data_IF_659385954617
#
_entry.id   IF_659385954617
#
_cell.length_a   1.000
_cell.length_b   1.000
_cell.length_c   1.000
_cell.angle_alpha   90.00
_cell.angle_beta   90.00
_cell.angle_gamma   90.00
#
_symmetry.space_group_name_H-M   'P 1'
#
loop_
_entity.id
_entity.type
_entity.pdbx_description
1 polymer ?
#
# COMPACT_ATOMS: atom_id res chain seq x y z
N UNK A 1 -21.08 -5.71 -10.93
CA UNK A 1 -21.50 -6.13 -12.29
C UNK A 1 -20.89 -7.03 -12.77
N UNK A 2 -22.41 -7.95 -12.75
CA UNK A 2 -21.70 -9.52 -13.30
C UNK A 2 -20.39 -9.38 -14.14
N UNK A 3 -19.51 -9.43 -14.38
CA UNK A 3 -18.44 -9.69 -14.98
C UNK A 3 -18.48 -11.14 -15.84
N UNK A 4 -18.78 -11.63 -17.24
CA UNK A 4 -18.77 -12.86 -18.30
C UNK A 4 -17.80 -13.19 -17.62
N UNK A 5 -17.78 -14.54 -17.25
CA UNK A 5 -16.36 -15.29 -16.54
C UNK A 5 -15.31 -15.40 -17.81
N UNK A 6 -15.69 -15.71 -18.75
CA UNK A 6 -14.72 -15.78 -19.91
C UNK A 6 -14.19 -14.70 -20.51
N UNK A 7 -14.92 -13.68 -20.20
CA UNK A 7 -13.76 -12.15 -20.64
C UNK A 7 -12.87 -12.11 -19.27
N UNK A 8 -13.28 -12.21 -18.61
CA UNK A 8 -12.28 -12.12 -16.99
C UNK A 8 -10.90 -12.89 -17.43
N UNK A 9 -11.70 -14.60 -17.43
CA UNK A 9 -10.18 -16.00 -17.99
C UNK A 9 -9.23 -15.02 -19.01
N UNK A 10 -9.75 -14.59 -20.21
CA UNK A 10 -9.33 -14.15 -21.01
C UNK A 10 -8.29 -12.75 -20.62
N UNK A 11 -8.50 -11.85 -19.51
CA UNK A 11 -7.62 -11.35 -19.54
C UNK A 11 -6.48 -11.52 -18.80
N UNK A 12 -6.89 -12.45 -17.36
CA UNK A 12 -5.66 -12.78 -16.81
C UNK A 12 -4.85 -14.22 -17.76
N UNK A 13 -5.32 -14.58 -18.48
CA UNK A 13 -4.20 -15.29 -19.92
C UNK A 13 -3.69 -14.33 -20.66
N UNK A 14 -4.48 -13.46 -21.25
CA UNK A 14 -3.26 -12.34 -21.52
C UNK A 14 -2.28 -11.77 -20.75
N UNK A 15 -2.26 -11.50 -19.20
CA UNK A 15 -1.38 -10.96 -18.47
C UNK A 15 -0.68 -12.03 -18.20
N UNK A 16 -0.81 -13.22 -17.91
CA UNK A 16 0.23 -14.56 -17.69
C UNK A 16 0.44 -14.99 -18.88
N UNK A 17 0.47 -14.50 -20.20
CA UNK A 17 1.36 -14.31 -21.95
C UNK A 17 2.45 -13.44 -21.50
N UNK A 18 2.30 -11.89 -21.02
CA UNK A 18 3.17 -10.90 -20.67
C UNK A 18 4.64 -11.04 -19.51
N UNK A 19 3.54 -12.08 -18.59
CA UNK A 19 4.68 -11.76 -17.34
C UNK A 19 4.36 -13.39 -16.83
N UNK A 20 5.21 -14.25 -17.09
CA UNK A 20 5.34 -15.82 -17.36
C UNK A 20 5.27 -16.40 -15.87
N UNK A 21 5.79 -15.28 -14.91
CA UNK A 21 5.63 -15.82 -13.92
C UNK A 21 4.52 -15.61 -12.73
N UNK A 22 3.15 -15.05 -13.29
CA UNK A 22 1.91 -15.61 -12.99
C UNK A 22 1.46 -16.50 -12.95
N UNK A 23 1.84 -17.65 -12.21
CA UNK A 23 1.11 -18.67 -12.40
C UNK A 23 -0.03 -19.32 -11.77
N UNK A 24 -0.09 -18.82 -10.59
CA UNK A 24 -1.00 -18.68 -9.15
C UNK A 24 -2.04 -18.19 -9.61
N UNK A 25 -2.92 -19.19 -10.22
CA UNK A 25 -4.64 -18.60 -10.31
C UNK A 25 -5.32 -18.88 -9.34
N UNK A 26 -5.88 -18.32 -8.25
CA UNK A 26 -7.06 -18.66 -7.44
C UNK A 26 -8.10 -17.92 -7.24
N UNK A 27 -9.41 -18.73 -6.87
CA UNK A 27 -10.97 -17.91 -7.02
C UNK A 27 -10.75 -17.94 -5.14
N UNK A 28 -11.30 -16.79 -4.24
CA UNK A 28 -11.28 -17.42 -2.94
C UNK A 28 -12.44 -17.27 -2.79
N UNK A 29 -13.14 -17.02 -1.44
CA UNK A 29 -14.44 -17.45 -0.82
C UNK A 29 -14.77 -15.99 -0.81
N UNK A 30 -14.72 -14.95 -1.10
CA UNK A 30 -15.39 -13.95 -0.96
C UNK A 30 -15.51 -13.78 -2.50
N UNK A 31 -15.04 -14.25 -3.61
CA UNK A 31 -15.47 -14.24 -4.83
C UNK A 31 -14.44 -13.62 -5.73
N UNK A 32 -13.36 -12.88 -5.18
CA UNK A 32 -12.27 -12.21 -5.66
C UNK A 32 -11.25 -13.00 -6.36
N UNK A 33 -10.74 -12.52 -7.49
CA UNK A 33 -9.99 -13.81 -8.46
C UNK A 33 -8.42 -13.14 -7.92
N UNK A 34 -7.30 -14.07 -7.99
CA UNK A 34 -6.30 -13.66 -7.17
C UNK A 34 -5.35 -14.46 -8.38
N UNK A 35 -4.28 -13.71 -9.13
CA UNK A 35 -2.96 -14.04 -9.80
C UNK A 35 -1.83 -13.89 -9.17
N UNK A 36 -0.98 -14.97 -8.91
CA UNK A 36 0.55 -14.74 -8.17
C UNK A 36 1.15 -15.37 -9.11
N UNK A 37 2.73 -14.49 -8.92
CA UNK A 37 3.81 -15.13 -8.89
C UNK A 37 3.75 -16.09 -7.75
N UNK A 38 5.34 -17.04 -8.13
CA UNK A 38 6.04 -17.75 -7.03
C UNK A 38 6.52 -16.79 -6.08
N UNK A 39 6.94 -17.17 -4.97
CA UNK A 39 7.60 -17.24 -3.91
C UNK A 39 8.60 -17.54 -3.84
N UNK A 40 9.85 -18.46 -4.87
CA UNK A 40 10.50 -18.66 -5.23
C UNK A 40 11.37 -18.28 -6.02
N UNK A 41 10.43 -17.56 -6.69
CA UNK A 41 11.80 -16.19 -7.61
C UNK A 41 12.68 -15.53 -6.76
N UNK A 42 13.44 -15.62 -7.24
CA UNK A 42 14.61 -14.66 -6.64
C UNK A 42 14.60 -12.99 -6.71
N UNK A 43 13.36 -12.19 -7.67
CA UNK A 43 13.24 -11.25 -8.17
C UNK A 43 11.72 -10.90 -7.98
N UNK A 44 11.21 -9.66 -6.88
CA UNK A 44 9.94 -9.50 -7.78
C UNK A 44 8.60 -10.06 -7.35
N UNK A 45 7.88 -10.25 -6.66
CA UNK A 45 6.73 -10.91 -6.88
C UNK A 45 5.59 -10.09 -6.84
N UNK A 46 5.29 -10.30 -8.35
CA UNK A 46 3.93 -9.49 -8.74
C UNK A 46 3.05 -10.37 -8.20
N UNK A 47 1.49 -9.67 -7.93
CA UNK A 47 0.29 -10.27 -7.96
C UNK A 47 -0.87 -9.28 -8.41
N UNK A 48 -2.04 -9.42 -8.95
CA UNK A 48 -2.97 -9.36 -9.08
C UNK A 48 -4.09 -9.93 -8.54
N UNK A 49 -5.14 -8.56 -8.28
CA UNK A 49 -6.59 -9.45 -7.47
C UNK A 49 -7.44 -8.61 -8.44
N UNK A 50 -8.63 -9.24 -8.80
CA UNK A 50 -9.69 -8.56 -8.97
C UNK A 50 -10.99 -8.92 -7.95
N UNK A 51 -11.38 -8.21 -7.82
CA UNK A 51 -12.70 -8.22 -6.34
C UNK A 51 -13.81 -7.55 -7.36
N UNK A 52 -15.25 -7.80 -6.54
CA UNK A 52 -17.01 -7.34 -7.18
C UNK A 52 -16.28 -5.83 -7.61
N UNK A 53 -15.63 -5.42 -6.71
CA UNK A 53 -15.69 -3.40 -6.83
C UNK A 53 -14.36 -3.04 -7.40
N UNK A 54 -13.25 -3.57 -7.38
CA UNK A 54 -12.14 -3.38 -7.31
C UNK A 54 -10.92 -4.34 -8.23
N UNK A 55 -10.14 -3.36 -9.08
CA UNK A 55 -8.84 -3.82 -9.67
C UNK A 55 -7.95 -3.84 -9.05
N UNK A 56 -7.10 -4.46 -8.13
CA UNK A 56 -5.75 -4.13 -7.65
C UNK A 56 -4.46 -5.06 -7.71
N UNK A 57 -3.29 -4.55 -7.97
CA UNK A 57 -2.24 -5.25 -8.23
C UNK A 57 -0.81 -4.60 -8.22
N UNK A 58 -0.09 -5.27 -7.88
CA UNK A 58 1.55 -4.76 -7.24
C UNK A 58 2.61 -5.44 -7.47
N UNK A 59 3.69 -5.25 -6.84
CA UNK A 59 4.89 -6.02 -6.65
C UNK A 59 5.96 -6.00 -5.77
N UNK A 60 5.83 -7.24 -4.31
CA UNK A 60 6.64 -7.26 -3.48
C UNK A 60 7.83 -7.10 -4.32
N UNK A 61 8.88 -6.54 -3.37
CA UNK A 61 10.17 -5.97 -3.62
C UNK A 61 11.11 -5.93 -5.28
N UNK A 62 10.53 -5.16 -5.75
CA UNK A 62 10.46 -4.64 -6.94
C UNK A 62 11.96 -4.22 -7.06
N UNK A 63 12.56 -5.00 -8.63
CA UNK A 63 13.91 -4.70 -8.34
C UNK A 63 14.22 -3.53 -9.11
N UNK A 64 13.38 -2.96 -9.98
CA UNK A 64 13.19 -1.52 -9.63
C UNK A 64 12.25 -0.80 -10.22
N UNK A 65 12.00 -0.01 -10.12
CA UNK A 65 10.47 1.07 -10.40
C UNK A 65 9.77 0.91 -11.43
N UNK A 66 10.38 0.72 -12.85
CA UNK A 66 10.71 0.67 -14.53
C UNK A 66 9.32 -0.84 -14.34
N UNK A 67 10.14 -1.68 -13.43
CA UNK A 67 9.06 -2.79 -13.66
C UNK A 67 8.26 -2.86 -13.06
N UNK A 68 7.72 -1.92 -11.75
CA UNK A 68 6.12 -1.75 -11.68
C UNK A 68 5.56 -0.87 -12.75
N UNK A 69 6.40 0.15 -12.71
CA UNK A 69 5.40 0.80 -14.17
C UNK A 69 5.21 0.50 -15.08
N UNK A 70 5.75 -0.42 -15.80
CA UNK A 70 5.72 -1.37 -17.48
C UNK A 70 4.70 -2.33 -16.76
N UNK A 71 4.11 -3.29 -15.35
CA UNK A 71 3.34 -4.04 -14.73
C UNK A 71 2.07 -3.47 -15.33
N UNK A 72 2.05 -1.91 -14.82
CA UNK A 72 1.02 -1.25 -14.33
C UNK A 72 0.13 -1.19 -15.70
N UNK A 73 1.75 -0.45 -16.49
CA UNK A 73 0.90 0.25 -17.75
C UNK A 73 0.22 -0.93 -18.30
N UNK A 74 0.97 -2.21 -18.66
CA UNK A 74 0.12 -3.15 -19.25
C UNK A 74 -1.47 -3.41 -19.03
N UNK A 75 -1.39 -3.31 -17.54
CA UNK A 75 -2.52 -3.96 -16.57
C UNK A 75 -3.79 -2.90 -17.62
N UNK A 76 -3.23 -1.99 -17.26
CA UNK A 76 -4.34 -0.94 -17.56
C UNK A 76 -4.57 -0.56 -19.08
N UNK A 77 -3.52 -1.08 -19.87
CA UNK A 77 -4.03 -1.05 -21.02
C UNK A 77 -5.24 -2.26 -21.57
N UNK A 78 -4.70 -2.90 -21.01
CA UNK A 78 -5.55 -4.46 -20.97
C UNK A 78 -7.12 -4.47 -20.41
N UNK A 79 -7.13 -3.57 -19.19
CA UNK A 79 -8.39 -3.87 -18.44
C UNK A 79 -9.73 -3.22 -19.12
N UNK A 80 -9.79 -1.69 -19.85
CA UNK A 80 -11.02 -1.63 -20.80
C UNK A 80 -11.31 -2.73 -21.87
N UNK A 81 -10.53 -3.23 -22.33
CA UNK A 81 -11.04 -4.43 -23.15
C UNK A 81 -11.51 -5.79 -22.93
N UNK A 82 -11.12 -6.06 -21.14
CA UNK A 82 -12.37 -7.18 -21.17
C UNK A 82 -12.44 -7.02 -20.00
N UNK A 83 -11.98 -5.90 -19.44
CA UNK A 83 -13.14 -5.37 -17.77
C UNK A 83 -14.59 -5.11 -18.29
N UNK A 84 -14.54 -4.26 -19.33
CA UNK A 84 -15.80 -3.12 -19.24
C UNK A 84 -15.39 -1.88 -19.10
N UNK A 85 -14.40 -1.51 -17.97
CA UNK A 85 -14.31 -0.45 -17.40
C UNK A 85 -14.61 0.99 -18.34
N UNK A 86 -15.57 1.67 -18.15
CA UNK A 86 -15.73 3.14 -18.44
C UNK A 86 -14.89 4.20 -17.42
N UNK A 87 -14.38 5.10 -17.85
CA UNK A 87 -14.41 6.34 -17.22
C UNK A 87 -15.27 6.98 -16.01
N UNK A 88 -16.76 6.20 -16.52
CA UNK A 88 -18.10 6.81 -15.61
C UNK A 88 -17.64 5.83 -14.63
N UNK A 89 -17.52 4.29 -14.25
CA UNK A 89 -17.07 3.19 -13.26
C UNK A 89 -15.90 3.71 -12.70
N UNK A 90 -15.07 4.54 -12.44
CA UNK A 90 -14.14 4.80 -11.33
C UNK A 90 -14.70 5.86 -10.45
N UNK A 91 -14.39 5.49 -9.37
CA UNK A 91 -14.75 6.00 -8.12
C UNK A 91 -12.98 7.31 -7.56
N UNK A 92 -12.10 5.90 -7.63
CA UNK A 92 -10.56 6.86 -7.36
C UNK A 92 -9.37 5.94 -7.83
N UNK A 93 -8.24 5.67 -7.72
CA UNK A 93 -7.19 5.46 -8.43
C UNK A 93 -6.34 5.70 -7.45
N UNK A 94 -5.31 4.44 -6.84
CA UNK A 94 -4.53 4.73 -5.91
C UNK A 94 -3.25 4.17 -6.17
N UNK A 95 -2.01 4.80 -6.10
CA UNK A 95 -0.59 3.99 -5.76
C UNK A 95 0.00 4.00 -4.29
N UNK A 96 0.20 3.27 -4.25
CA UNK A 96 0.68 2.66 -2.68
C UNK A 96 2.38 2.19 -2.64
N UNK A 97 2.85 3.07 -1.93
CA UNK A 97 4.13 2.57 -1.81
C UNK A 97 4.31 1.64 -0.24
N UNK A 98 4.67 0.63 0.05
CA UNK A 98 4.67 -0.28 1.42
C UNK A 98 6.00 -0.20 1.36
N UNK A 99 6.39 0.23 3.01
CA UNK A 99 8.08 -0.11 3.57
C UNK A 99 7.91 -0.93 4.81
N UNK A 100 7.82 -2.04 5.27
CA UNK A 100 8.28 -2.81 5.80
C UNK A 100 9.23 -2.98 6.63
N UNK A 101 9.14 -2.94 8.37
CA UNK A 101 10.25 -2.94 9.03
C UNK A 101 9.97 -3.93 10.19
N UNK A 102 10.95 -5.05 9.86
CA UNK A 102 10.70 -5.84 11.31
C UNK A 102 10.99 -5.68 12.38
N UNK A 103 10.33 -5.76 14.19
CA UNK A 103 10.60 -4.95 14.83
C UNK A 103 10.19 -6.52 15.78
N UNK A 104 10.67 -6.34 16.57
CA UNK A 104 10.83 -7.63 18.24
C UNK A 104 10.49 -6.80 19.45
N UNK A 105 9.43 -6.48 19.38
CA UNK A 105 9.10 -5.83 20.99
C UNK A 105 7.91 -5.01 20.54
N UNK A 106 7.01 -3.81 21.92
CA UNK A 106 6.13 -2.98 20.90
C UNK A 106 6.24 -2.36 20.59
N UNK A 107 5.33 -2.92 19.27
CA UNK A 107 5.51 -1.29 18.42
C UNK A 107 4.68 -0.33 18.15
N UNK A 108 4.02 0.20 19.29
CA UNK A 108 3.25 1.83 19.82
C UNK A 108 4.14 2.00 20.47
N UNK A 109 4.54 1.71 21.30
CA UNK A 109 5.78 1.75 22.71
C UNK A 109 6.91 2.61 21.48
N UNK A 110 7.66 2.22 20.53
CA UNK A 110 8.81 2.71 19.65
C UNK A 110 8.56 3.47 19.01
N UNK A 111 6.82 3.66 18.29
CA UNK A 111 6.22 4.65 17.64
C UNK A 111 6.39 6.05 18.12
N UNK A 112 5.49 5.91 19.45
CA UNK A 112 5.25 6.89 20.68
C UNK A 112 6.87 7.97 20.89
N UNK A 113 7.69 6.92 21.14
CA UNK A 113 9.35 6.91 21.63
C UNK A 113 9.95 7.77 20.06
N UNK A 114 9.74 7.87 19.32
CA UNK A 114 10.20 8.11 17.44
C UNK A 114 9.21 9.13 17.34
N UNK A 115 7.95 9.49 16.94
CA UNK A 115 7.05 10.18 16.61
C UNK A 115 6.89 10.98 17.23
N UNK A 116 6.11 11.05 18.54
CA UNK A 116 5.74 11.61 19.61
C UNK A 116 6.07 12.42 20.64
N UNK A 117 7.41 11.42 20.81
CA UNK A 117 8.14 12.54 22.00
C UNK A 117 8.01 13.41 22.78
N UNK A 118 8.88 14.85 21.53
CA UNK A 118 8.49 16.18 21.38
C UNK A 118 6.72 17.18 20.62
N UNK A 119 5.94 15.65 20.65
CA UNK A 119 5.04 16.71 19.97
C UNK A 119 3.88 16.70 21.51
N UNK A 120 2.89 17.70 21.57
CA UNK A 120 1.75 18.06 21.91
C UNK A 120 1.09 16.90 22.48
N UNK A 121 0.68 15.83 21.73
CA UNK A 121 0.18 14.86 22.29
C UNK A 121 0.97 13.83 22.97
N UNK A 122 2.22 13.87 22.98
CA UNK A 122 3.02 12.71 23.60
C UNK A 122 2.74 13.05 24.98
N UNK A 123 1.80 13.86 25.39
CA UNK A 123 1.98 14.32 27.19
C UNK A 123 0.74 13.19 27.40
N UNK A 124 -0.19 12.69 26.54
CA UNK A 124 -0.99 11.76 27.15
C UNK A 124 -0.18 10.14 26.85
N UNK A 125 0.30 9.70 26.03
CA UNK A 125 1.18 8.78 26.27
C UNK A 125 2.65 8.34 27.31
N UNK A 126 3.10 9.56 27.48
CA UNK A 126 4.13 9.75 28.29
C UNK A 126 3.21 10.38 30.36
N UNK A 127 2.18 10.34 30.24
CA UNK A 127 1.06 11.03 31.45
C UNK A 127 1.48 9.64 32.57
N UNK A 128 1.97 10.37 33.66
CA UNK A 128 1.98 9.19 35.14
C UNK A 128 0.47 8.71 34.99
N UNK A 129 0.04 8.57 34.57
CA UNK A 129 -1.31 7.69 34.72
C UNK A 129 -1.51 6.29 33.42
N UNK A 130 -0.28 6.64 32.34
CA UNK A 130 0.04 5.50 30.93
C UNK A 130 0.95 4.63 31.72
N UNK A 131 0.47 3.54 32.08
CA UNK A 131 1.12 2.27 32.12
C UNK A 131 1.85 2.00 31.25
N UNK A 132 0.92 1.50 29.83
CA UNK A 132 1.88 1.18 28.73
C UNK A 132 1.40 2.05 27.38
N UNK A 133 1.60 2.27 26.67
CA UNK A 133 1.04 2.77 25.09
C UNK A 133 0.42 1.51 24.45
N UNK A 134 -1.15 1.73 23.98
CA UNK A 134 -1.21 0.75 23.30
C UNK A 134 -1.02 0.84 21.24
N UNK A 135 -1.46 2.57 21.53
CA UNK A 135 -1.77 2.52 19.92
C UNK A 135 -1.15 4.20 20.16
N UNK A 136 -0.28 3.86 18.64
CA UNK A 136 0.49 5.50 18.82
C UNK A 136 0.76 5.65 16.87
N UNK A 137 -0.67 4.69 16.53
CA UNK A 137 -0.30 4.71 15.15
C UNK A 137 -0.51 6.19 14.25
N UNK A 138 0.23 7.14 13.86
CA UNK A 138 -0.04 8.12 13.18
C UNK A 138 -1.01 7.57 11.68
N UNK A 139 -2.00 8.46 11.38
CA UNK A 139 -3.06 8.19 10.23
C UNK A 139 -2.87 9.75 9.24
N UNK A 140 -2.21 10.52 8.37
CA UNK A 140 -2.05 11.80 8.01
C UNK A 140 -2.40 11.88 6.71
N UNK A 141 -3.67 12.48 6.09
CA UNK A 141 -4.29 13.08 4.67
C UNK A 141 -3.57 14.29 4.85
N UNK A 142 -3.35 14.52 3.23
CA UNK A 142 -3.35 16.17 2.41
C UNK A 142 -4.19 16.35 1.32
N UNK A 143 -4.21 17.42 1.01
CA UNK A 143 -4.81 17.12 -0.85
C UNK A 143 -3.81 18.29 -1.12
N UNK A 144 -3.81 17.74 -2.57
CA UNK A 144 -2.64 18.41 -3.48
C UNK A 144 -3.37 19.44 -4.05
N UNK A 145 -4.26 19.28 -4.40
CA UNK A 145 -4.99 20.24 -5.17
C UNK A 145 -6.23 20.85 -4.55
N UNK A 146 -6.56 22.33 -4.75
CA UNK A 146 -7.83 22.87 -3.99
C UNK A 146 -8.93 22.19 -4.24
N UNK A 147 -9.38 21.52 -5.41
CA UNK A 147 -10.55 20.78 -5.37
C UNK A 147 -10.30 19.35 -4.28
N UNK A 148 -9.50 19.20 -3.83
CA UNK A 148 -9.46 18.12 -3.06
C UNK A 148 -9.35 15.96 -3.97
N UNK A 149 -9.43 16.57 -5.27
CA UNK A 149 -9.59 15.01 -5.49
C UNK A 149 -7.97 14.56 -6.32
N UNK A 150 -7.24 15.50 -5.87
CA UNK A 150 -5.17 14.53 -5.87
C UNK A 150 -5.42 14.63 -4.24
N UNK A 151 -5.01 13.92 -3.94
CA UNK A 151 -4.80 13.04 -2.43
C UNK A 151 -3.04 12.64 -2.06
N UNK A 152 -2.98 12.89 -0.70
CA UNK A 152 -2.08 11.68 -0.59
C UNK A 152 -2.17 11.58 1.24
N UNK A 153 -1.78 10.12 1.62
CA UNK A 153 -1.96 10.20 2.72
C UNK A 153 -0.77 9.07 3.41
N UNK A 154 -0.47 8.79 4.63
CA UNK A 154 0.36 8.71 5.17
C UNK A 154 0.29 7.61 6.33
N UNK A 155 0.25 5.93 6.38
CA UNK A 155 -0.60 5.44 7.49
C UNK A 155 0.73 4.09 8.17
N UNK A 156 0.78 4.47 9.39
CA UNK A 156 1.54 3.63 10.29
C UNK A 156 0.81 2.47 10.59
N UNK A 157 1.03 1.65 10.81
CA UNK A 157 0.56 0.05 10.71
C UNK A 157 1.72 -0.77 11.94
N UNK A 158 1.29 -0.71 13.21
CA UNK A 158 1.47 -1.09 14.52
C UNK A 158 1.03 -3.14 14.08
N UNK A 159 1.46 -4.06 14.71
CA UNK A 159 0.66 -5.03 14.87
C UNK A 159 0.46 -5.42 16.47
N UNK A 160 1.00 -5.32 17.54
CA UNK A 160 1.61 -5.26 18.89
C UNK A 160 0.11 -5.21 19.70
N UNK A 161 -0.64 -6.58 20.19
CA UNK A 161 -1.44 -6.33 20.95
C UNK A 161 -1.70 -6.62 22.55
N UNK A 162 -2.49 -6.60 23.27
CA UNK A 162 -2.52 -6.17 24.71
C UNK A 162 -2.21 -7.38 25.61
N UNK A 163 -1.90 -8.81 25.09
CA UNK A 163 -1.77 -9.90 25.88
C UNK A 163 -0.31 -9.68 25.35
N UNK A 164 0.94 -9.58 24.12
CA UNK A 164 1.96 -9.66 24.52
C UNK A 164 2.76 -8.32 25.16
N UNK A 165 1.94 -6.94 25.24
CA UNK A 165 1.80 -6.27 26.02
C UNK A 165 1.95 -6.47 27.92
N UNK A 166 1.11 -6.98 27.82
CA UNK A 166 1.13 -7.98 29.63
C UNK A 166 1.92 -8.75 29.53
N UNK A 167 2.55 -9.73 28.93
CA UNK A 167 3.30 -10.74 29.27
C UNK A 167 4.77 -10.33 28.96
N UNK A 168 4.80 -9.42 28.01
CA UNK A 168 6.06 -8.75 27.72
C UNK A 168 7.28 -9.55 26.99
N UNK A 169 6.35 -10.47 26.20
CA UNK A 169 6.75 -11.44 24.70
C UNK A 169 5.90 -10.73 23.51
N UNK A 170 7.08 -10.75 22.74
CA UNK A 170 6.61 -10.58 21.22
C UNK A 170 6.66 -11.07 20.78
N UNK A 171 5.71 -10.85 19.33
CA UNK A 171 6.69 -12.01 18.44
C UNK A 171 7.33 -11.19 17.22
N UNK A 172 7.93 -11.83 16.40
CA UNK A 172 8.55 -10.50 15.21
C UNK A 172 7.77 -10.27 14.24
N UNK A 173 7.23 -8.94 14.45
CA UNK A 173 6.41 -8.81 13.18
C UNK A 173 6.77 -7.17 12.52
N UNK A 174 6.33 -6.89 11.08
CA UNK A 174 6.70 -5.78 10.79
C UNK A 174 5.69 -4.91 11.07
N UNK A 175 6.72 -3.32 11.36
CA UNK A 175 5.99 -2.55 11.19
C UNK A 175 5.73 -1.45 9.75
N UNK A 176 4.31 -1.59 9.37
CA UNK A 176 4.03 -0.97 7.81
C UNK A 176 3.62 -0.04 7.84
N UNK A 177 4.99 0.98 7.02
CA UNK A 177 4.28 2.55 6.39
C UNK A 177 4.08 2.50 5.21
N UNK A 178 2.95 3.03 5.23
CA UNK A 178 2.05 2.93 4.28
C UNK A 178 1.92 4.69 3.23
N UNK A 179 2.61 4.89 2.44
CA UNK A 179 2.05 5.77 1.10
C UNK A 179 1.09 5.87 -0.25
N UNK A 180 -0.05 6.67 0.21
CA UNK A 180 -0.90 6.33 -0.64
C UNK A 180 -1.04 7.61 -1.32
N UNK A 181 -0.83 7.58 -2.67
CA UNK A 181 -1.81 8.50 -3.66
C UNK A 181 -2.49 8.81 -4.19
N UNK A 182 -3.47 9.41 -3.89
CA UNK A 182 -4.94 9.20 -4.26
C UNK A 182 -5.86 9.93 -5.80
N UNK A 183 -6.31 9.59 -6.76
CA UNK A 183 -6.88 10.22 -7.35
C UNK A 183 -8.32 9.90 -7.48
N UNK A 184 -9.36 11.05 -7.22
CA UNK A 184 -11.04 10.76 -7.64
C UNK A 184 -11.30 11.22 -8.44
N UNK A 185 -12.26 10.26 -9.45
CA UNK A 185 -12.76 10.87 -10.93
C UNK A 185 -13.87 11.88 -10.14
N UNK A 186 -14.69 12.35 -11.29
CA UNK A 186 -15.98 12.97 -11.01
C UNK A 186 -15.74 14.68 -11.01
N UNK A 187 -14.43 15.54 -10.56
CA UNK A 187 -13.96 16.93 -9.77
C UNK A 187 -14.01 17.54 -11.77
N UNK A 188 -12.65 16.49 -12.23
CA UNK A 188 -11.91 16.81 -13.19
C UNK A 188 -11.80 16.47 -14.51
N UNK A 189 -11.31 17.04 -15.38
CA UNK A 189 -11.90 16.73 -17.08
C UNK A 189 -11.19 15.05 -16.95
N UNK A 190 -12.07 14.30 -17.48
CA UNK A 190 -11.54 12.83 -17.69
C UNK A 190 -10.57 12.88 -18.55
N UNK A 191 -9.40 12.09 -17.67
CA UNK A 191 -7.58 12.11 -18.11
C UNK A 191 -7.27 10.30 -18.50
N UNK A 192 -7.16 9.28 -19.19
CA UNK A 192 -6.57 8.12 -19.08
C UNK A 192 -6.58 7.52 -17.71
N UNK A 193 -7.11 6.49 -17.58
CA UNK A 193 -6.32 5.50 -16.32
C UNK A 193 -4.50 5.48 -16.56
N UNK A 194 -4.31 5.45 -17.34
CA UNK A 194 -2.69 5.21 -17.79
C UNK A 194 -2.17 6.30 -17.49
N UNK A 195 -2.57 7.70 -18.29
CA UNK A 195 -1.77 8.86 -17.30
C UNK A 195 -2.25 9.62 -16.05
N UNK A 196 -3.19 8.88 -15.58
CA UNK A 196 -3.47 9.04 -13.79
C UNK A 196 -3.00 8.66 -12.85
N UNK A 197 -2.13 7.31 -13.68
CA UNK A 197 -1.38 6.38 -12.88
C UNK A 197 0.34 6.93 -12.95
N UNK A 198 0.43 7.43 -14.08
CA UNK A 198 1.99 7.59 -14.39
C UNK A 198 2.27 9.27 -12.87
N UNK A 199 1.14 9.93 -13.32
CA UNK A 199 1.15 11.18 -12.51
C UNK A 199 0.82 10.66 -10.84
N UNK A 200 0.24 10.01 -10.79
CA UNK A 200 0.25 9.07 -9.43
C UNK A 200 1.49 8.54 -8.46
N UNK A 201 2.10 7.99 -9.54
CA UNK A 201 3.72 7.73 -9.89
C UNK A 201 4.39 8.53 -9.47
N UNK A 202 4.91 9.53 -9.88
CA UNK A 202 5.49 10.93 -9.75
C UNK A 202 5.16 11.40 -8.59
N UNK A 203 3.78 11.98 -8.09
CA UNK A 203 4.00 12.13 -7.05
C UNK A 203 3.92 11.47 -5.66
N UNK A 204 4.16 9.86 -5.74
CA UNK A 204 4.53 8.63 -5.07
C UNK A 204 6.11 9.10 -4.89
N UNK A 205 7.00 8.94 -5.70
CA UNK A 205 7.73 9.05 -5.44
C UNK A 205 8.58 10.55 -5.05
N UNK A 206 8.25 11.57 -5.36
CA UNK A 206 8.35 12.49 -4.84
C UNK A 206 7.82 12.60 -2.98
N UNK A 207 6.66 12.46 -2.86
CA UNK A 207 6.33 12.24 -1.75
C UNK A 207 7.42 11.38 -0.25
N UNK A 208 7.81 10.00 -1.39
CA UNK A 208 8.14 9.06 -0.03
C UNK A 208 9.98 9.45 -0.38
N UNK A 209 10.83 10.12 -1.36
CA UNK A 209 12.00 10.54 -1.32
C UNK A 209 12.26 11.66 -0.39
N UNK A 210 11.18 12.85 -0.47
CA UNK A 210 11.58 14.45 0.45
C UNK A 210 11.31 13.89 1.52
N UNK A 211 9.96 13.31 1.80
CA UNK A 211 9.38 13.69 3.60
C UNK A 211 9.21 11.59 3.91
N UNK A 212 8.68 10.89 3.08
CA UNK A 212 8.20 9.87 3.69
C UNK A 212 9.45 8.71 4.21
N UNK A 213 10.38 8.81 3.11
CA UNK A 213 11.05 7.77 3.69
C UNK A 213 12.15 8.80 4.82
N UNK A 214 12.79 9.56 4.79
CA UNK A 214 13.36 10.93 5.64
C UNK A 214 13.04 10.85 6.87
N UNK A 215 11.82 11.10 6.79
CA UNK A 215 11.24 11.22 7.92
C UNK A 215 10.28 10.71 9.13
N UNK A 216 10.08 9.41 7.83
CA UNK A 216 9.11 8.22 8.47
C UNK A 216 9.95 6.90 8.84
N UNK A 217 10.52 6.19 7.51
CA UNK A 217 10.75 5.56 7.90
C UNK A 217 12.53 4.51 7.86
N UNK A 218 13.32 6.37 7.85
CA UNK A 218 14.73 6.19 8.34
C UNK A 218 14.83 6.51 9.73
N UNK A 219 13.99 6.98 10.52
CA UNK A 219 13.93 7.32 12.12
C UNK A 219 13.37 6.15 12.80
N UNK A 220 11.94 5.43 11.87
CA UNK A 220 11.55 3.85 12.64
C UNK A 220 13.15 3.35 13.03
N UNK A 221 13.70 2.69 11.42
CA UNK A 221 14.32 1.96 11.47
C UNK A 221 15.67 1.98 12.24
N UNK A 222 16.15 3.17 12.64
CA UNK A 222 17.32 3.72 13.91
C UNK A 222 16.69 3.00 14.91
N UNK A 223 15.79 3.85 15.19
CA UNK A 223 15.08 3.71 16.60
C UNK A 223 14.96 1.75 16.58
N UNK A 224 14.54 0.93 15.44
CA UNK A 224 14.52 -0.37 15.84
C UNK A 224 15.68 -0.92 15.80
N UNK A 225 16.82 -0.41 15.11
CA UNK A 225 18.17 -0.95 14.86
C UNK A 225 18.68 -0.42 16.66
N UNK A 226 19.01 0.71 16.79
CA UNK A 226 19.21 1.23 18.42
C UNK A 226 18.46 0.13 19.75
N UNK A 227 17.80 -0.66 19.28
CA UNK A 227 16.80 -1.18 20.71
C UNK A 227 17.14 -3.12 20.13
N UNK A 228 18.13 -3.25 18.84
CA UNK A 228 18.26 -4.75 18.06
C UNK A 228 19.94 -4.82 19.30
#
# INVERSE_FOLDING_TARGET
MPLERETVLHFFDRIRKEFPDLSRFRRREDGSLVLEGDRSSSSGRRWLRLDPASLRFGMYDPPDADSVRRFADFILQQAPYHLTFSELDFDHMDVIYGFDLEYHGNHDQLLADTLWRDHPLGGLLYSHRAAHVLDAQPYLGISITPECDLQAYVEIKSRTNTFEIRAGEYEPQPISIYLTARQYWGVTKLESPASVQARLYDLADELAADFVVPQMVNPIAAAISGRA
#
